data_IF_306766831510
#
_entry.id   IF_306766831510
#
_cell.length_a   1.000
_cell.length_b   1.000
_cell.length_c   1.000
_cell.angle_alpha   90.00
_cell.angle_beta   90.00
_cell.angle_gamma   90.00
#
_symmetry.space_group_name_H-M   'P 1'
#
loop_
_entity.id
_entity.type
_entity.pdbx_description
1 polymer ?
#
# COMPACT_ATOMS: atom_id res chain seq x y z
N UNK A 1 -31.54 -40.73 -1.52
CA UNK A 1 -30.22 -40.19 -1.61
C UNK A 1 -29.40 -39.74 -2.77
N UNK A 2 -29.67 -37.89 -2.31
CA UNK A 2 -29.35 -37.45 -3.48
C UNK A 2 -29.14 -35.69 -3.09
N UNK A 3 -29.00 -35.58 -1.91
CA UNK A 3 -28.23 -34.29 -1.26
C UNK A 3 -26.82 -33.95 -1.17
N UNK A 4 -26.12 -35.44 -0.85
CA UNK A 4 -25.04 -35.23 -0.16
C UNK A 4 -23.61 -34.90 -1.66
N UNK A 5 -23.92 -35.00 -2.78
CA UNK A 5 -22.90 -34.64 -3.67
C UNK A 5 -22.70 -32.87 -4.26
N UNK A 6 -24.07 -32.26 -3.51
CA UNK A 6 -23.41 -30.66 -4.05
C UNK A 6 -22.88 -29.50 -2.94
N UNK A 7 -22.37 -30.67 -1.52
CA UNK A 7 -21.84 -29.60 -0.72
C UNK A 7 -20.45 -29.72 -0.89
N UNK A 8 -19.58 -30.86 -1.64
CA UNK A 8 -18.25 -30.72 -1.77
C UNK A 8 -17.30 -30.36 -2.70
N UNK A 9 -18.91 -29.47 -3.95
CA UNK A 9 -18.22 -28.81 -5.07
C UNK A 9 -17.86 -27.33 -4.25
N UNK A 10 -18.36 -26.65 -3.63
CA UNK A 10 -18.46 -25.06 -3.02
C UNK A 10 -17.31 -25.02 -2.15
N UNK A 11 -16.91 -25.56 -1.12
CA UNK A 11 -15.50 -25.65 -1.25
C UNK A 11 -14.19 -26.05 -1.27
N UNK A 12 -14.03 -26.67 -2.38
CA UNK A 12 -12.95 -26.32 -3.53
C UNK A 12 -12.50 -25.18 -3.98
N UNK A 13 -13.80 -24.41 -4.27
CA UNK A 13 -13.24 -23.30 -5.11
C UNK A 13 -12.73 -22.16 -3.97
N UNK A 14 -12.81 -22.66 -2.48
CA UNK A 14 -12.12 -21.43 -1.49
C UNK A 14 -10.70 -21.29 -1.50
N UNK A 15 -9.99 -22.47 -2.06
CA UNK A 15 -8.39 -22.86 -1.63
C UNK A 15 -7.73 -22.36 -3.26
N UNK A 16 -8.11 -21.86 -4.06
CA UNK A 16 -7.35 -21.56 -5.48
C UNK A 16 -7.14 -19.95 -5.40
N UNK A 17 -7.69 -19.32 -4.93
CA UNK A 17 -7.07 -17.84 -4.96
C UNK A 17 -5.86 -16.76 -3.69
N UNK A 18 -5.55 -17.88 -3.07
CA UNK A 18 -4.08 -17.55 -2.42
C UNK A 18 -2.99 -16.34 -2.92
N UNK A 19 -2.75 -16.99 -4.26
CA UNK A 19 -1.43 -16.44 -5.07
C UNK A 19 -1.79 -14.61 -5.52
N UNK A 20 -3.28 -14.80 -6.04
CA UNK A 20 -3.43 -13.17 -6.41
C UNK A 20 -2.85 -11.79 -5.14
N UNK A 21 -3.20 -12.99 -4.16
CA UNK A 21 -3.39 -12.04 -2.82
C UNK A 21 -2.41 -11.52 -2.50
N UNK A 22 -1.43 -12.48 -2.25
CA UNK A 22 -0.08 -12.09 -1.91
C UNK A 22 0.68 -10.69 -2.08
N UNK A 23 0.78 -10.02 -3.28
CA UNK A 23 1.18 -8.73 -3.38
C UNK A 23 0.30 -7.72 -3.01
N UNK A 24 -0.93 -7.71 -2.76
CA UNK A 24 -1.50 -6.83 -1.91
C UNK A 24 -1.52 -6.95 -0.64
N UNK A 25 -0.70 -5.94 -0.31
CA UNK A 25 -0.05 -5.72 1.30
C UNK A 25 -1.24 -5.10 1.96
N UNK A 26 -1.53 -5.23 3.24
CA UNK A 26 -2.74 -4.63 3.83
C UNK A 26 -2.41 -3.26 4.33
N UNK A 27 -3.39 -2.60 4.62
CA UNK A 27 -2.82 -1.09 5.45
C UNK A 27 -2.07 -0.98 6.62
N UNK A 28 -2.79 -2.51 7.26
CA UNK A 28 -1.95 -2.44 8.79
C UNK A 28 -0.56 -2.65 8.71
N UNK A 29 -0.49 -3.38 7.65
CA UNK A 29 1.26 -3.96 7.53
C UNK A 29 2.00 -2.52 7.00
N UNK A 30 1.61 -2.13 5.91
CA UNK A 30 2.17 -0.84 4.95
C UNK A 30 2.21 -0.04 6.10
N UNK A 31 1.65 0.32 7.41
CA UNK A 31 1.69 1.95 8.53
C UNK A 31 2.53 0.51 9.67
N UNK A 32 2.61 -0.24 10.01
CA UNK A 32 3.34 -1.25 10.37
C UNK A 32 4.96 -0.58 10.23
N UNK A 33 5.30 -1.19 8.94
CA UNK A 33 6.45 -1.37 8.01
C UNK A 33 6.82 0.69 8.15
N UNK A 34 5.79 1.21 8.24
CA UNK A 34 6.27 2.91 8.42
C UNK A 34 6.09 3.78 9.73
N UNK A 35 6.03 2.49 10.50
CA UNK A 35 6.09 3.36 12.08
C UNK A 35 7.29 2.39 12.76
N UNK A 36 8.55 1.13 12.30
CA UNK A 36 9.16 0.89 12.34
C UNK A 36 10.69 1.74 12.40
N UNK A 37 11.92 2.16 12.67
CA UNK A 37 12.62 2.88 12.30
C UNK A 37 13.73 2.49 11.84
N UNK A 38 13.80 0.89 12.01
CA UNK A 38 14.81 0.55 11.40
C UNK A 38 14.16 -0.11 9.98
N UNK A 39 13.52 -0.08 9.18
CA UNK A 39 12.46 -0.32 7.84
C UNK A 39 13.46 0.21 6.89
N UNK A 40 14.29 0.38 7.07
CA UNK A 40 15.42 1.70 6.23
C UNK A 40 16.83 0.59 5.64
N UNK A 41 17.18 0.60 7.19
CA UNK A 41 18.56 -0.44 7.47
C UNK A 41 18.38 -1.90 7.24
N UNK A 42 17.12 -2.23 7.50
CA UNK A 42 16.83 -3.96 7.87
C UNK A 42 16.28 -4.23 6.61
N UNK A 43 16.82 -5.43 6.19
CA UNK A 43 16.03 -5.80 4.78
C UNK A 43 14.87 -6.71 5.61
N UNK A 44 15.11 -7.58 6.75
CA UNK A 44 14.12 -8.19 7.75
C UNK A 44 12.24 -7.51 7.98
N UNK A 45 12.46 -6.26 8.36
CA UNK A 45 11.32 -5.51 8.68
C UNK A 45 10.01 -5.56 7.85
N UNK A 46 10.54 -5.27 7.09
CA UNK A 46 9.35 -5.42 5.61
C UNK A 46 9.11 -7.30 5.81
N UNK A 47 9.60 -8.21 5.07
CA UNK A 47 9.93 -9.59 5.25
C UNK A 47 8.98 -9.85 6.67
N UNK A 48 8.81 -9.41 7.57
CA UNK A 48 8.36 -9.76 9.41
C UNK A 48 6.85 -9.44 8.86
N UNK A 49 6.54 -8.24 8.41
CA UNK A 49 5.07 -8.12 8.22
C UNK A 49 4.60 -8.28 6.84
N UNK A 50 4.99 -8.96 5.59
CA UNK A 50 4.58 -8.92 4.34
C UNK A 50 4.81 -10.75 4.35
N UNK A 51 3.95 -11.07 3.54
CA UNK A 51 4.38 -13.24 3.58
C UNK A 51 5.41 -13.49 2.74
N UNK A 52 5.26 -14.54 3.42
CA UNK A 52 7.04 -15.38 2.69
C UNK A 52 7.53 -15.04 1.37
N UNK A 53 6.99 -15.20 0.50
CA UNK A 53 7.44 -14.81 -1.38
C UNK A 53 7.85 -13.12 -1.54
N UNK A 54 8.37 -12.40 -0.55
CA UNK A 54 8.82 -11.06 -0.87
C UNK A 54 10.76 -11.52 -0.61
N UNK A 55 11.26 -11.06 -1.89
CA UNK A 55 12.83 -10.61 -2.24
C UNK A 55 13.02 -9.04 -1.91
N UNK A 56 14.30 -9.49 -0.76
CA UNK A 56 14.73 -8.28 -0.91
C UNK A 56 16.00 -7.45 -1.95
N UNK A 57 15.68 -6.88 -2.32
CA UNK A 57 16.77 -6.53 -3.48
C UNK A 57 17.14 -4.89 -2.74
N UNK A 58 18.84 -5.10 -2.27
CA UNK A 58 19.30 -4.08 -1.91
C UNK A 58 20.04 -3.03 -2.60
N UNK A 59 20.46 -1.89 -2.18
CA UNK A 59 20.81 -0.63 -2.81
C UNK A 59 21.61 -1.41 -4.25
N UNK A 60 21.25 -1.00 -5.16
CA UNK A 60 22.91 -1.69 -6.98
C UNK A 60 22.70 -0.22 -7.22
N UNK A 61 24.29 -0.53 -7.97
CA UNK A 61 24.47 0.71 -8.61
C UNK A 61 23.52 1.58 -9.47
N UNK A 62 22.50 1.21 -10.28
CA UNK A 62 21.52 1.75 -10.62
C UNK A 62 20.51 2.03 -9.99
N UNK A 63 20.45 1.40 -8.88
CA UNK A 63 18.46 1.50 -7.68
C UNK A 63 19.41 1.89 -6.54
N UNK A 64 19.63 3.64 -6.22
CA UNK A 64 20.36 4.14 -4.75
C UNK A 64 18.92 3.45 -3.65
N UNK A 65 18.05 3.13 -3.58
CA UNK A 65 16.95 2.92 -2.83
C UNK A 65 16.71 1.07 -2.18
N UNK A 66 16.65 0.80 -1.66
CA UNK A 66 16.69 -0.18 -1.19
C UNK A 66 15.01 -0.60 -1.51
N UNK A 67 14.56 -2.28 -1.83
CA UNK A 67 13.23 -2.58 -2.08
C UNK A 67 13.06 -3.53 -2.07
N UNK A 68 11.69 -4.40 -2.01
CA UNK A 68 11.06 -5.80 -2.06
C UNK A 68 10.43 -5.66 -3.12
N UNK A 69 10.54 -6.91 -3.78
CA UNK A 69 10.23 -7.56 -5.24
C UNK A 69 9.53 -8.62 -4.53
N UNK A 70 7.87 -8.66 -5.01
CA UNK A 70 7.28 -9.72 -5.27
C UNK A 70 7.17 -10.03 -6.54
N UNK A 71 7.28 -11.30 -7.08
CA UNK A 71 7.22 -12.29 -8.39
C UNK A 71 6.51 -13.92 -7.72
N UNK A 72 5.21 -13.68 -8.78
CA UNK A 72 4.51 -14.81 -8.61
C UNK A 72 5.50 -16.19 -9.20
N UNK A 73 5.27 -17.36 -8.84
CA UNK A 73 5.57 -18.50 -9.19
C UNK A 73 5.17 -18.62 -10.98
N UNK A 74 6.39 -18.96 -11.69
CA UNK A 74 5.77 -18.60 -13.32
C UNK A 74 5.85 -17.46 -13.77
N UNK A 75 6.56 -15.75 -13.22
CA UNK A 75 6.51 -15.39 -13.61
C UNK A 75 7.66 -15.02 -13.72
N UNK A 76 8.20 -14.08 -15.45
CA UNK A 76 9.61 -13.43 -15.55
C UNK A 76 9.55 -12.01 -15.13
N UNK A 77 8.92 -11.38 -14.42
CA UNK A 77 9.44 -9.97 -13.89
C UNK A 77 8.23 -9.94 -12.42
N UNK A 78 8.71 -8.98 -11.56
CA UNK A 78 7.69 -8.70 -10.39
C UNK A 78 6.73 -7.76 -11.07
N UNK A 79 5.81 -8.42 -9.80
CA UNK A 79 4.68 -7.85 -9.62
C UNK A 79 3.80 -6.84 -9.37
N UNK A 80 5.11 -6.67 -8.28
CA UNK A 80 5.07 -5.55 -7.00
C UNK A 80 6.35 -5.08 -6.67
N UNK A 81 6.39 -4.04 -5.78
CA UNK A 81 7.76 -3.47 -5.72
C UNK A 81 7.36 -2.57 -4.48
N UNK A 82 8.06 -3.09 -3.22
CA UNK A 82 7.83 -1.70 -1.92
C UNK A 82 9.31 -1.27 -1.51
N UNK A 83 8.86 0.02 -1.43
CA UNK A 83 10.24 0.79 -0.76
C UNK A 83 9.89 1.54 0.56
N UNK A 84 10.83 1.97 0.84
CA UNK A 84 10.57 2.20 2.25
C UNK A 84 11.62 3.75 1.92
N UNK A 85 11.40 5.28 2.11
CA UNK A 85 11.88 6.10 2.20
C UNK A 85 11.83 6.86 3.56
N UNK A 86 13.00 8.20 3.77
CA UNK A 86 13.07 8.52 4.85
C UNK A 86 12.18 10.14 4.49
N UNK A 87 11.66 10.75 5.03
CA UNK A 87 10.41 11.89 5.05
C UNK A 87 10.59 12.67 6.29
N UNK A 88 11.13 13.80 6.27
CA UNK A 88 11.01 14.43 7.65
C UNK A 88 9.63 15.28 7.68
N UNK A 89 8.73 15.23 9.04
CA UNK A 89 8.80 13.86 9.75
C UNK A 89 8.65 12.49 9.47
N UNK A 90 9.12 11.45 9.75
CA UNK A 90 8.74 10.24 9.28
C UNK A 90 9.04 9.40 8.72
N UNK A 91 8.56 8.65 7.67
CA UNK A 91 9.06 7.88 6.51
C UNK A 91 7.48 7.49 5.50
N UNK A 92 8.27 7.51 4.22
CA UNK A 92 7.32 6.92 3.31
C UNK A 92 7.55 5.49 3.12
N UNK A 93 6.39 4.61 3.14
CA UNK A 93 6.28 3.30 2.25
C UNK A 93 5.50 3.56 1.19
N UNK A 94 5.99 2.94 -0.35
CA UNK A 94 5.74 2.83 -1.14
C UNK A 94 5.14 1.59 -1.87
N UNK A 95 4.03 0.99 -1.80
CA UNK A 95 3.83 0.01 -2.98
C UNK A 95 3.39 0.45 -4.13
N UNK A 96 4.24 -0.13 -5.52
CA UNK A 96 4.18 -0.07 -6.74
C UNK A 96 3.61 -1.39 -6.95
N UNK A 97 2.42 -1.80 -7.39
CA UNK A 97 1.65 -2.87 -7.93
C UNK A 97 1.38 -3.02 -9.59
N UNK A 98 1.01 -3.75 -10.24
CA UNK A 98 0.89 -4.47 -11.36
C UNK A 98 -1.02 -4.57 -11.08
N UNK A 99 -1.38 -4.71 -10.30
CA UNK A 99 -3.05 -4.99 -9.45
C UNK A 99 -3.70 -4.09 -9.18
N UNK A 100 -4.97 -3.89 -9.93
CA UNK A 100 -5.95 -2.58 -9.64
C UNK A 100 -6.65 -3.29 -8.88
N UNK A 101 -6.61 -4.09 -7.83
CA UNK A 101 -7.25 -5.07 -6.85
C UNK A 101 -7.13 -4.26 -5.77
N UNK A 102 -5.60 -4.58 -5.51
CA UNK A 102 -4.86 -3.74 -4.29
C UNK A 102 -4.98 -2.38 -3.78
N UNK A 103 -5.43 -1.88 -4.81
CA UNK A 103 -5.84 -0.25 -4.59
C UNK A 103 -7.42 -0.65 -4.16
N UNK A 104 -7.65 -1.33 -5.11
CA UNK A 104 -9.33 -1.39 -4.35
C UNK A 104 -9.60 -1.81 -3.01
N UNK A 105 -9.18 -2.73 -2.47
CA UNK A 105 -8.73 -3.31 -1.15
C UNK A 105 -8.86 -2.26 -0.47
N UNK A 106 -7.42 -1.56 -0.90
CA UNK A 106 -7.32 -0.66 0.27
C UNK A 106 -8.12 0.93 0.29
N UNK A 107 -8.16 0.81 -1.09
CA UNK A 107 -10.03 1.91 -0.69
C UNK A 107 -10.60 1.83 -0.12
N UNK A 108 -11.11 0.46 -0.21
CA UNK A 108 -12.25 0.11 1.03
C UNK A 108 -11.92 0.11 2.18
N UNK A 109 -10.62 -0.30 2.58
CA UNK A 109 -9.93 -0.16 4.15
C UNK A 109 -10.02 1.36 4.39
N UNK A 110 -9.80 2.36 4.10
CA UNK A 110 -9.39 3.24 3.61
C UNK A 110 -10.98 3.73 4.44
N UNK A 111 -11.60 3.78 3.43
CA UNK A 111 -13.20 4.07 3.76
C UNK A 111 -14.04 3.48 4.75
N UNK A 112 -13.64 1.89 4.91
CA UNK A 112 -14.03 1.71 6.05
C UNK A 112 -13.37 2.18 7.61
N UNK A 113 -12.39 2.98 7.97
CA UNK A 113 -11.80 3.87 8.71
C UNK A 113 -12.35 5.50 8.73
N UNK A 114 -13.88 5.73 8.38
CA UNK A 114 -14.05 6.93 7.99
C UNK A 114 -13.23 7.67 7.35
N UNK A 115 -12.32 7.74 6.19
CA UNK A 115 -11.29 9.02 5.89
C UNK A 115 -12.09 9.45 5.02
N UNK A 116 -11.69 10.91 4.54
CA UNK A 116 -12.16 11.31 3.40
C UNK A 116 -11.23 11.30 2.65
N UNK A 117 -12.10 11.18 1.14
CA UNK A 117 -11.44 11.17 -0.44
C UNK A 117 -10.95 12.54 -0.52
N UNK A 118 -9.27 12.86 -0.89
CA UNK A 118 -9.35 14.11 -1.12
C UNK A 118 -8.36 14.09 -2.54
N UNK A 119 -9.33 14.41 -4.19
CA UNK A 119 -8.62 14.55 -4.73
C UNK A 119 -7.16 15.12 -5.36
N UNK A 120 -6.42 14.65 -5.69
CA UNK A 120 -5.15 15.14 -5.93
C UNK A 120 -4.96 15.08 -7.30
N UNK A 121 -4.54 16.38 -8.05
CA UNK A 121 -4.15 16.67 -9.00
C UNK A 121 -2.71 16.44 -9.50
N UNK A 122 -3.18 15.22 -10.37
CA UNK A 122 -1.67 14.71 -11.44
C UNK A 122 -1.98 14.70 -12.59
N UNK A 123 -1.02 15.21 -13.62
CA UNK A 123 -0.93 15.87 -15.23
C UNK A 123 -1.36 14.52 -15.67
N UNK A 124 -1.23 13.25 -15.47
CA UNK A 124 -0.39 12.21 -16.41
C UNK A 124 -1.30 11.23 -15.29
N UNK A 125 -2.07 10.61 -14.39
CA UNK A 125 -2.21 9.83 -13.09
C UNK A 125 -3.51 10.17 -13.05
N UNK A 126 -4.25 9.75 -12.57
CA UNK A 126 -5.50 10.40 -10.95
C UNK A 126 -5.00 9.78 -9.85
N UNK A 127 -4.78 10.51 -9.14
CA UNK A 127 -4.34 9.81 -7.37
C UNK A 127 -5.47 10.91 -6.31
N UNK A 128 -5.45 10.17 -5.50
CA UNK A 128 -6.84 10.11 -4.24
C UNK A 128 -5.85 10.18 -3.31
N UNK A 129 -5.86 11.19 -2.51
CA UNK A 129 -4.53 11.48 -0.75
C UNK A 129 -6.56 10.79 0.35
N UNK A 130 -6.00 10.61 1.43
CA UNK A 130 -6.79 9.46 2.39
C UNK A 130 -5.71 10.25 3.62
N UNK A 131 -6.09 11.55 4.64
CA UNK A 131 -5.44 11.93 5.93
C UNK A 131 -6.01 10.89 6.91
N UNK A 132 -5.60 11.18 8.05
CA UNK A 132 -5.44 10.37 9.49
C UNK A 132 -4.88 11.10 10.44
N UNK A 133 -4.95 11.36 11.29
CA UNK A 133 -3.97 12.24 12.64
C UNK A 133 -2.61 11.59 12.41
N UNK A 134 -2.00 10.72 12.17
CA UNK A 134 -0.49 10.32 12.47
C UNK A 134 -0.31 9.39 10.44
N UNK A 135 -1.04 9.42 9.68
CA UNK A 135 -0.55 9.10 8.48
C UNK A 135 -1.13 9.96 7.34
N UNK A 136 -1.18 9.92 6.09
CA UNK A 136 -1.56 9.99 5.06
C UNK A 136 -1.16 9.01 4.13
N UNK A 137 -2.47 8.39 3.18
CA UNK A 137 -2.13 7.24 2.27
C UNK A 137 -2.80 8.47 0.46
N UNK A 138 -1.94 8.21 -0.05
CA UNK A 138 -2.23 8.61 -1.88
C UNK A 138 -2.07 7.14 -2.32
N UNK A 139 -3.59 6.94 -3.25
CA UNK A 139 -3.61 6.52 -3.78
C UNK A 139 -3.13 6.81 -5.20
N UNK A 140 -2.44 6.52 -6.40
CA UNK A 140 -2.03 6.54 -7.45
C UNK A 140 -2.30 5.50 -8.89
N UNK A 141 -3.46 6.07 -9.78
CA UNK A 141 -3.64 5.25 -10.41
C UNK A 141 -3.24 5.45 -11.94
N UNK A 142 -3.19 4.54 -12.75
CA UNK A 142 -2.89 5.00 -14.21
C UNK A 142 -1.99 5.82 -14.71
N UNK A 143 -0.93 5.52 -13.94
CA UNK A 143 0.64 5.78 -13.98
C UNK A 143 1.48 4.92 -15.09
N UNK A 144 2.17 6.13 -15.83
CA UNK A 144 2.87 5.21 -16.52
C UNK A 144 4.65 4.68 -16.75
N UNK A 145 4.10 3.23 -16.90
CA UNK A 145 5.52 2.77 -16.60
C UNK A 145 5.31 1.35 -15.86
N UNK A 146 6.19 0.76 -15.32
CA UNK A 146 5.79 -0.42 -14.99
C UNK A 146 4.98 -1.24 -14.26
N UNK A 147 4.95 -0.56 -13.23
CA UNK A 147 3.58 -0.47 -12.04
C UNK A 147 2.96 0.44 -12.51
N UNK A 148 1.61 0.64 -12.87
CA UNK A 148 0.16 1.38 -12.84
C UNK A 148 -0.71 2.06 -12.03
N UNK A 149 -0.20 0.91 -10.79
CA UNK A 149 -1.08 1.26 -9.91
C UNK A 149 0.23 1.70 -8.33
N UNK A 150 0.32 2.94 -7.46
CA UNK A 150 1.12 2.98 -6.21
C UNK A 150 0.01 3.29 -5.96
N UNK A 151 0.60 3.32 -4.28
CA UNK A 151 0.28 3.45 -3.25
C UNK A 151 1.48 4.24 -2.35
N UNK A 152 1.36 5.48 -1.14
CA UNK A 152 2.39 5.98 -0.67
C UNK A 152 1.22 5.78 0.63
N UNK A 153 2.05 5.14 1.10
CA UNK A 153 1.50 5.52 2.97
C UNK A 153 2.63 6.39 3.67
N UNK A 154 2.72 7.86 3.97
CA UNK A 154 3.09 8.49 4.94
C UNK A 154 2.50 8.22 6.60
N UNK A 155 4.10 7.36 7.53
CA UNK A 155 3.76 7.56 8.99
C UNK A 155 4.33 8.88 9.24
N UNK A 156 3.30 9.55 10.34
CA UNK A 156 4.23 10.10 10.79
C UNK A 156 4.22 9.64 12.56
N UNK A 157 5.55 9.60 13.77
CA UNK A 157 5.61 9.36 14.75
C UNK A 157 4.35 10.39 15.53
N UNK A 158 3.70 9.57 16.52
CA UNK A 158 3.13 9.99 17.08
C UNK A 158 3.97 11.41 18.27
N UNK A 159 3.07 12.65 18.29
CA UNK A 159 3.80 13.53 19.13
C UNK A 159 4.58 14.82 17.26
N UNK A 160 4.79 13.85 16.64
CA UNK A 160 5.10 15.24 15.89
C UNK A 160 4.35 15.18 14.45
N UNK A 161 2.55 15.17 14.62
CA UNK A 161 1.69 15.37 13.66
C UNK A 161 1.97 17.13 13.54
N UNK A 162 1.84 17.42 12.05
CA UNK A 162 1.27 18.77 12.06
C UNK A 162 -0.11 19.15 12.58
N UNK A 163 0.03 20.20 13.28
CA UNK A 163 -1.76 20.69 13.71
C UNK A 163 -2.68 20.38 12.59
N UNK A 164 -4.15 19.65 13.14
CA UNK A 164 -4.87 19.75 11.76
C UNK A 164 -5.21 20.91 11.21
N UNK A 165 -5.51 21.16 9.86
CA UNK A 165 -5.89 22.60 9.24
C UNK A 165 -7.07 22.50 9.98
N UNK A 166 -7.40 23.99 10.68
CA UNK A 166 -8.23 24.45 11.24
C UNK A 166 -9.54 24.73 10.16
N UNK A 167 -10.29 24.21 10.38
CA UNK A 167 -11.43 24.50 9.38
C UNK A 167 -11.74 26.04 8.80
N UNK A 168 -11.49 26.60 7.52
CA UNK A 168 -11.90 27.64 7.88
C UNK A 168 -13.02 28.03 7.48
N UNK A 169 -12.88 29.02 8.99
CA UNK A 169 -13.99 29.54 9.46
C UNK A 169 -14.20 30.68 8.25
N UNK A 170 -15.77 30.41 7.84
CA UNK A 170 -16.43 31.27 6.74
C UNK A 170 -16.15 32.72 6.99
N UNK A 171 -15.42 33.41 6.17
CA UNK A 171 -15.58 34.77 5.88
C UNK A 171 -16.56 35.35 5.04
N UNK A 172 -17.78 35.63 6.01
CA UNK A 172 -18.68 36.40 5.60
C UNK A 172 -18.37 37.87 5.00
N UNK A 173 -17.99 38.17 4.18
CA UNK A 173 -17.65 39.52 3.62
C UNK A 173 -19.29 40.30 3.61
N UNK A 174 -18.89 41.54 4.11
CA UNK A 174 -20.24 42.60 4.32
C UNK A 174 -20.90 42.60 2.72
#
# INVERSE_FOLDING_TARGET
MRAFFFLCCVTILTLLAPAARAQCVALSDLLAIGADPTAQSSGKVVTDHVSFEWTFVGATPTAKEPSWTFTPSGASAPTARLLVRPQRPGQDVLLKTTQASCLRDLRSELKARKLTAQPVTCPNCEAVRYQAPNFDVTLYSQMKGEFPYVVVVHQVPAGMAPPAPAAAAGSKTP
#
